data_IF_819311375948
#
_entry.id   IF_819311375948
#
_cell.length_a   1.000
_cell.length_b   1.000
_cell.length_c   1.000
_cell.angle_alpha   90.00
_cell.angle_beta   90.00
_cell.angle_gamma   90.00
#
_symmetry.space_group_name_H-M   'P 1'
#
loop_
_entity.id
_entity.type
_entity.pdbx_description
1 polymer ?
#
# COMPACT_ATOMS: atom_id res chain seq x y z
N UNK A 1 -9.49 17.94 -17.12
CA UNK A 1 -10.75 16.89 -17.15
C UNK A 1 -11.41 16.66 -15.86
N UNK A 2 -12.47 16.71 -16.07
CA UNK A 2 -13.56 16.49 -14.91
C UNK A 2 -13.18 15.22 -14.50
N UNK A 3 -13.36 15.42 -13.05
CA UNK A 3 -12.82 14.11 -12.02
C UNK A 3 -14.05 13.06 -12.19
N UNK A 4 -15.19 13.10 -12.38
CA UNK A 4 -16.28 12.29 -12.31
C UNK A 4 -16.05 11.51 -14.19
N UNK A 5 -15.30 12.80 -15.18
CA UNK A 5 -15.40 11.56 -16.01
C UNK A 5 -13.96 10.93 -16.22
N UNK A 6 -12.91 11.61 -15.43
CA UNK A 6 -11.98 10.62 -15.23
C UNK A 6 -12.35 9.13 -14.63
N UNK A 7 -13.06 9.02 -13.48
CA UNK A 7 -13.24 8.22 -12.44
C UNK A 7 -14.37 7.04 -13.16
N UNK A 8 -15.59 7.55 -14.00
CA UNK A 8 -16.59 6.98 -15.13
C UNK A 8 -15.06 5.99 -16.05
N UNK A 9 -14.28 6.59 -16.59
CA UNK A 9 -13.30 5.48 -17.08
C UNK A 9 -12.60 4.81 -16.83
N UNK A 10 -12.06 4.66 -15.74
CA UNK A 10 -11.03 3.67 -14.43
C UNK A 10 -12.09 2.44 -14.24
N UNK A 11 -13.49 3.00 -13.91
CA UNK A 11 -14.40 1.99 -13.76
C UNK A 11 -14.44 1.15 -14.90
N UNK A 12 -15.03 1.83 -16.06
CA UNK A 12 -14.98 1.17 -17.59
C UNK A 12 -13.73 0.07 -17.90
N UNK A 13 -12.67 0.33 -17.57
CA UNK A 13 -11.14 -0.33 -17.74
C UNK A 13 -11.31 -1.29 -16.61
N UNK A 14 -11.63 -1.04 -15.05
CA UNK A 14 -11.65 -2.48 -14.46
C UNK A 14 -12.91 -3.50 -15.01
N UNK A 15 -13.93 -2.83 -15.56
CA UNK A 15 -14.64 -3.68 -15.68
C UNK A 15 -14.91 -4.65 -16.95
N UNK A 16 -14.02 -4.02 -18.17
CA UNK A 16 -13.38 -4.69 -19.46
C UNK A 16 -12.14 -5.96 -19.13
N UNK A 17 -11.97 -5.81 -17.83
CA UNK A 17 -10.72 -6.80 -16.75
C UNK A 17 -11.39 -7.73 -16.12
N UNK A 18 -13.02 -7.39 -16.27
CA UNK A 18 -14.06 -8.55 -15.04
C UNK A 18 -13.97 -7.86 -14.02
N UNK A 19 -13.34 -7.22 -13.40
CA UNK A 19 -14.17 -6.71 -12.33
C UNK A 19 -15.23 -6.49 -11.88
N UNK A 20 -16.54 -6.51 -11.06
CA UNK A 20 -17.42 -6.19 -10.55
C UNK A 20 -17.53 -4.88 -10.72
N UNK A 21 -18.68 -4.21 -11.39
CA UNK A 21 -19.01 -2.92 -10.70
C UNK A 21 -18.67 -1.74 -9.41
N UNK A 22 -19.50 -2.87 -8.35
CA UNK A 22 -18.47 -2.34 -7.07
C UNK A 22 -17.28 -2.29 -6.80
N UNK A 23 -16.59 -3.29 -7.38
CA UNK A 23 -14.73 -3.71 -7.14
C UNK A 23 -14.15 -2.48 -7.83
N UNK A 24 -14.96 -2.36 -8.88
CA UNK A 24 -14.21 -1.04 -10.08
C UNK A 24 -14.51 -0.11 -9.70
N UNK A 25 -15.39 0.53 -8.72
CA UNK A 25 -15.88 2.14 -7.88
C UNK A 25 -14.82 1.84 -6.90
N UNK A 26 -14.13 1.36 -5.99
CA UNK A 26 -13.56 1.06 -5.06
C UNK A 26 -12.26 1.30 -5.64
N UNK A 27 -11.62 0.72 -6.56
CA UNK A 27 -10.30 1.03 -7.43
C UNK A 27 -10.09 2.17 -7.60
N UNK A 28 -11.38 2.53 -8.90
CA UNK A 28 -11.22 3.89 -9.24
C UNK A 28 -11.46 4.99 -8.11
N UNK A 29 -11.84 5.13 -7.34
CA UNK A 29 -11.95 6.02 -5.81
C UNK A 29 -10.34 6.13 -5.23
N UNK A 30 -9.69 4.86 -4.65
CA UNK A 30 -8.21 4.91 -4.32
C UNK A 30 -7.56 5.45 -5.37
N UNK A 31 -7.58 5.60 -6.80
CA UNK A 31 -6.76 5.46 -7.65
C UNK A 31 -7.04 7.37 -8.00
N UNK A 32 -8.25 7.81 -7.92
CA UNK A 32 -8.07 8.63 -8.03
C UNK A 32 -7.83 9.97 -6.71
N UNK A 33 -8.03 9.33 -5.63
CA UNK A 33 -7.43 10.06 -4.25
C UNK A 33 -5.97 10.29 -4.38
N UNK A 34 -5.57 9.28 -4.75
CA UNK A 34 -3.96 9.31 -5.12
C UNK A 34 -3.40 10.56 -5.93
N UNK A 35 -4.04 10.42 -7.07
CA UNK A 35 -4.07 12.17 -7.94
C UNK A 35 -4.10 12.88 -6.82
N UNK A 36 -4.95 13.44 -6.38
CA UNK A 36 -6.29 14.41 -5.98
C UNK A 36 -4.71 14.75 -4.53
N UNK A 37 -4.41 14.19 -4.20
CA UNK A 37 -3.33 14.15 -3.26
C UNK A 37 -1.60 14.13 -3.56
N UNK A 38 -1.37 14.10 -4.52
CA UNK A 38 -0.34 14.32 -5.77
C UNK A 38 0.63 12.85 -4.98
N UNK A 39 -0.03 11.51 -4.63
CA UNK A 39 0.62 10.87 -4.70
C UNK A 39 1.00 9.58 -5.70
N UNK A 40 1.43 10.56 -6.73
CA UNK A 40 1.43 9.96 -8.11
C UNK A 40 2.22 8.50 -8.16
N UNK A 41 2.37 8.08 -7.15
CA UNK A 41 3.15 6.71 -7.29
C UNK A 41 2.18 5.73 -7.56
N UNK A 42 0.51 6.36 -6.35
CA UNK A 42 0.08 5.34 -6.25
C UNK A 42 -1.11 5.93 -6.98
N UNK A 43 -1.10 7.02 -7.70
CA UNK A 43 -2.10 7.35 -8.52
C UNK A 43 -2.74 6.13 -9.95
N UNK A 44 -2.66 7.03 -10.78
CA UNK A 44 -2.86 6.47 -12.14
C UNK A 44 -1.70 5.79 -13.08
N UNK A 45 -1.01 5.99 -12.50
CA UNK A 45 0.37 5.42 -13.12
C UNK A 45 0.34 4.32 -12.86
N UNK A 46 -0.42 3.45 -11.97
CA UNK A 46 -0.31 2.31 -10.97
C UNK A 46 -1.63 1.19 -12.32
N UNK A 47 -2.48 2.06 -12.71
CA UNK A 47 -3.54 1.34 -13.31
C UNK A 47 -3.17 0.22 -14.57
N UNK A 48 -2.29 0.29 -15.30
CA UNK A 48 -1.57 -0.53 -16.42
C UNK A 48 -1.02 -1.44 -15.59
N UNK A 49 -0.05 -1.47 -14.29
CA UNK A 49 0.40 -2.71 -13.20
C UNK A 49 -1.29 -3.62 -12.99
N UNK A 50 -1.69 -3.06 -12.43
CA UNK A 50 -3.07 -3.73 -12.10
C UNK A 50 -4.13 -4.90 -13.05
N UNK A 51 -4.21 -3.87 -14.30
CA UNK A 51 -4.63 -4.49 -15.57
C UNK A 51 -3.91 -5.42 -16.01
N UNK A 52 -2.26 -5.45 -16.03
CA UNK A 52 -1.53 -6.18 -16.50
C UNK A 52 -1.61 -7.43 -15.82
N UNK A 53 -1.70 -7.17 -14.39
CA UNK A 53 -1.80 -8.70 -13.12
C UNK A 53 -3.10 -9.48 -13.45
N UNK A 54 -3.80 -8.63 -13.68
CA UNK A 54 -5.13 -9.16 -13.95
C UNK A 54 -4.98 -10.35 -14.99
N UNK A 55 -4.47 -9.53 -16.08
CA UNK A 55 -4.62 -10.80 -17.68
C UNK A 55 -3.59 -11.66 -16.92
N UNK A 56 -2.57 -11.54 -16.63
CA UNK A 56 -1.53 -12.85 -15.93
C UNK A 56 -1.84 -13.55 -14.93
N UNK A 57 -3.24 -13.53 -14.82
CA UNK A 57 -4.07 -14.13 -13.05
C UNK A 57 -2.84 -13.70 -12.11
N UNK A 58 -2.71 -12.77 -12.02
CA UNK A 58 -1.97 -12.71 -10.83
C UNK A 58 -2.71 -12.30 -9.74
N UNK A 59 -3.76 -11.93 -10.21
CA UNK A 59 -5.23 -10.86 -9.73
C UNK A 59 -6.18 -11.43 -10.45
N UNK A 60 -7.28 -12.30 -8.93
CA UNK A 60 -8.63 -12.44 -9.29
C UNK A 60 -9.58 -11.58 -9.16
N UNK A 61 -10.41 -11.37 -10.91
CA UNK A 61 -11.31 -10.29 -10.49
C UNK A 61 -12.31 -10.53 -10.08
N UNK A 62 -12.48 -11.78 -10.38
CA UNK A 62 -14.12 -12.29 -9.19
C UNK A 62 -13.89 -12.91 -8.04
N UNK A 63 -13.21 -12.48 -6.78
CA UNK A 63 -12.80 -12.80 -5.71
C UNK A 63 -13.84 -13.38 -4.88
N UNK A 64 -14.14 -14.84 -4.41
CA UNK A 64 -14.91 -14.99 -3.13
C UNK A 64 -14.52 -14.65 -1.80
N UNK A 65 -14.36 -13.48 -1.26
CA UNK A 65 -13.90 -12.70 0.02
C UNK A 65 -14.39 -13.21 0.94
N UNK A 66 -13.94 -13.80 1.71
CA UNK A 66 -14.40 -14.69 2.87
C UNK A 66 -13.87 -14.03 4.41
N UNK A 67 -14.77 -14.04 4.90
CA UNK A 67 -14.34 -13.02 6.50
C UNK A 67 -14.45 -14.12 7.66
N UNK A 68 -13.64 -14.48 8.11
CA UNK A 68 -13.81 -15.86 9.24
C UNK A 68 -13.47 -14.85 10.69
N UNK A 69 -14.63 -15.00 11.46
CA UNK A 69 -14.69 -14.43 12.67
C UNK A 69 -13.87 -15.46 13.68
N UNK A 70 -12.59 -15.13 14.49
CA UNK A 70 -11.48 -15.57 15.40
C UNK A 70 -12.40 -15.85 16.93
N UNK A 71 -12.71 -14.26 16.92
CA UNK A 71 -13.41 -13.81 18.47
C UNK A 71 -13.89 -12.69 18.04
N UNK A 72 -14.57 -12.18 19.58
CA UNK A 72 -15.52 -11.14 18.66
C UNK A 72 -14.49 -9.19 18.70
N UNK A 73 -13.36 -9.74 18.49
CA UNK A 73 -12.59 -8.62 18.15
C UNK A 73 -11.83 -8.77 17.12
N UNK A 74 -11.67 -10.41 17.14
CA UNK A 74 -10.74 -10.73 15.86
C UNK A 74 -11.10 -11.03 14.35
N UNK A 75 -10.54 -10.56 13.69
CA UNK A 75 -11.44 -11.56 12.49
C UNK A 75 -10.12 -11.76 11.16
N UNK A 76 -10.21 -12.88 9.92
CA UNK A 76 -9.73 -12.77 9.35
C UNK A 76 -10.16 -12.70 8.49
N UNK A 77 -9.35 -12.25 6.89
CA UNK A 77 -10.05 -11.89 5.73
C UNK A 77 -9.30 -12.83 4.68
N UNK A 78 -10.10 -13.80 3.81
CA UNK A 78 -9.31 -14.59 2.52
C UNK A 78 -9.47 -13.83 1.82
N UNK A 79 -8.65 -13.32 1.48
CA UNK A 79 -9.20 -11.94 -0.05
C UNK A 79 -9.51 -12.85 -1.64
N UNK A 80 -8.66 -14.04 -1.85
CA UNK A 80 -8.99 -14.92 -2.92
C UNK A 80 -8.30 -14.10 -4.18
N UNK A 81 -6.91 -14.02 -3.90
CA UNK A 81 -6.09 -13.13 -4.94
C UNK A 81 -7.25 -11.53 -5.40
N UNK A 82 -7.55 -11.38 -4.31
CA UNK A 82 -8.14 -9.76 -4.97
C UNK A 82 -7.38 -8.52 -5.45
N UNK A 83 -7.89 -7.56 -5.67
CA UNK A 83 -6.76 -6.43 -5.80
C UNK A 83 -7.30 -5.93 -4.43
N UNK A 84 -5.71 -5.45 -4.28
CA UNK A 84 -5.38 -4.91 -3.01
C UNK A 84 -6.59 -3.92 -1.76
N UNK A 85 -6.64 -3.17 -2.85
CA UNK A 85 -7.96 -2.17 -2.44
C UNK A 85 -9.46 -2.61 -1.91
N UNK A 86 -10.07 -3.52 -2.87
CA UNK A 86 -11.28 -4.11 -2.16
C UNK A 86 -10.92 -4.99 -0.90
N UNK A 87 -10.11 -5.82 -1.19
CA UNK A 87 -9.60 -6.38 0.06
C UNK A 87 -9.21 -5.57 1.40
N UNK A 88 -8.34 -4.78 1.52
CA UNK A 88 -8.00 -3.61 2.68
C UNK A 88 -9.29 -2.82 2.67
N UNK A 89 -10.05 -2.47 2.22
CA UNK A 89 -11.46 -2.02 2.01
C UNK A 89 -12.42 -2.64 2.99
N UNK A 90 -12.85 -3.95 2.98
CA UNK A 90 -13.63 -4.99 3.34
C UNK A 90 -13.08 -5.27 4.89
N UNK A 91 -11.41 -5.33 4.98
CA UNK A 91 -10.40 -5.62 6.28
C UNK A 91 -10.85 -4.47 7.35
N UNK A 92 -10.66 -3.02 6.61
CA UNK A 92 -10.94 -2.13 7.51
C UNK A 92 -12.23 -2.14 7.86
N UNK A 93 -13.23 -1.40 6.84
CA UNK A 93 -14.54 -1.82 7.58
C UNK A 93 -15.00 -3.08 8.47
N UNK A 94 -14.39 -4.29 8.51
CA UNK A 94 -14.89 -4.93 9.58
C UNK A 94 -14.14 -4.97 10.92
N UNK A 95 -12.68 -4.25 10.98
CA UNK A 95 -11.93 -4.15 11.75
C UNK A 95 -12.70 -3.00 12.71
N UNK A 96 -13.05 -1.63 11.88
CA UNK A 96 -13.86 -0.74 12.37
C UNK A 96 -15.14 -1.07 13.28
N UNK A 97 -16.00 -1.91 12.17
CA UNK A 97 -17.15 -2.98 13.36
C UNK A 97 -17.11 -4.01 14.56
N UNK A 98 -15.64 -4.61 14.34
CA UNK A 98 -15.63 -4.99 15.88
C UNK A 98 -15.26 -4.60 16.92
N UNK A 99 -14.52 -3.12 16.58
CA UNK A 99 -13.91 -2.31 17.39
C UNK A 99 -14.93 -1.46 17.76
N UNK A 100 -15.93 -0.95 17.34
CA UNK A 100 -17.38 -0.58 17.81
C UNK A 100 -17.87 -1.55 18.54
N UNK A 101 -17.58 -2.95 18.53
CA UNK A 101 -18.06 -3.59 19.74
C UNK A 101 -17.67 -4.34 20.91
N UNK A 102 -16.27 -3.74 20.85
CA UNK A 102 -15.78 -4.17 21.68
C UNK A 102 -14.04 -3.56 22.41
N UNK A 103 -14.45 -2.18 21.74
CA UNK A 103 -13.26 -1.26 22.04
C UNK A 103 -12.20 -1.83 21.00
N UNK A 104 -11.63 -2.82 20.89
CA UNK A 104 -10.72 -3.23 19.92
C UNK A 104 -11.12 -3.68 18.59
N UNK A 105 -10.29 -3.65 17.50
CA UNK A 105 -10.57 -4.94 16.57
C UNK A 105 -9.75 -5.02 15.44
N UNK A 106 -9.07 -6.30 15.40
CA UNK A 106 -7.95 -6.73 14.70
C UNK A 106 -8.60 -7.61 13.69
N UNK A 107 -8.43 -7.49 12.55
CA UNK A 107 -8.40 -8.01 11.06
C UNK A 107 -6.92 -8.50 10.14
N UNK A 108 -6.51 -9.43 10.13
CA UNK A 108 -5.66 -10.14 9.11
C UNK A 108 -6.36 -10.26 8.10
N UNK A 109 -5.34 -9.56 7.13
CA UNK A 109 -5.99 -10.30 5.71
C UNK A 109 -4.64 -11.02 4.84
N UNK A 110 -5.10 -12.01 4.44
CA UNK A 110 -4.27 -12.39 3.71
C UNK A 110 -4.89 -12.71 2.19
N UNK A 111 -3.71 -13.49 1.12
CA UNK A 111 -4.18 -13.46 -0.46
C UNK A 111 -4.86 -12.69 -0.97
N UNK A 112 -3.86 -11.35 -0.86
CA UNK A 112 -4.36 -10.17 -1.31
C UNK A 112 -2.96 -9.43 -1.91
N UNK A 113 -3.14 -8.36 -3.00
CA UNK A 113 -2.32 -8.13 -4.09
C UNK A 113 -2.16 -6.24 -3.21
N UNK A 114 -1.38 -5.41 -4.11
CA UNK A 114 -1.30 -4.23 -3.73
C UNK A 114 -2.27 -3.50 -3.20
N UNK A 115 -2.45 -2.40 -2.30
CA UNK A 115 -3.86 -1.83 -2.27
C UNK A 115 -3.65 -0.12 -1.50
N UNK A 116 -2.11 0.34 -2.61
CA UNK A 116 -2.22 1.71 -2.28
C UNK A 116 -1.79 2.07 -1.37
N UNK A 117 -1.89 3.17 -0.41
CA UNK A 117 -1.58 3.98 0.61
C UNK A 117 -2.24 3.85 2.17
N UNK A 118 -1.88 3.57 2.64
CA UNK A 118 -2.51 2.94 4.15
C UNK A 118 -3.10 4.16 4.46
N UNK A 119 -3.18 5.12 4.62
CA UNK A 119 -3.44 6.46 5.32
C UNK A 119 -4.67 6.41 4.18
N UNK A 120 -5.01 6.07 3.55
CA UNK A 120 -6.85 5.73 2.74
C UNK A 120 -7.66 4.89 3.70
N UNK A 121 -6.92 3.79 3.93
CA UNK A 121 -7.75 3.33 5.47
C UNK A 121 -7.81 3.63 6.97
N UNK A 122 -6.88 3.84 6.95
CA UNK A 122 -6.36 4.77 8.28
C UNK A 122 -7.57 5.79 8.58
N UNK A 123 -8.18 6.88 7.28
CA UNK A 123 -9.21 7.86 7.39
C UNK A 123 -10.41 7.14 7.54
N UNK A 124 -10.59 5.69 7.08
CA UNK A 124 -11.53 5.22 7.39
C UNK A 124 -12.44 5.36 8.82
N UNK A 125 -11.13 4.84 9.69
CA UNK A 125 -10.90 4.54 11.55
C UNK A 125 -11.46 5.82 12.18
N UNK A 126 -10.42 6.74 11.58
CA UNK A 126 -10.51 8.01 12.46
C UNK A 126 -11.46 8.85 11.97
N UNK A 127 -11.96 8.63 10.93
CA UNK A 127 -13.76 9.41 10.85
C UNK A 127 -14.58 9.31 11.24
N UNK A 128 -14.27 7.76 11.91
CA UNK A 128 -15.39 6.69 13.28
C UNK A 128 -14.51 6.98 14.60
N UNK A 129 -14.23 8.23 14.80
CA UNK A 129 -13.42 8.72 15.93
C UNK A 129 -12.55 7.34 16.71
N UNK A 130 -11.86 6.55 16.14
CA UNK A 130 -11.08 5.30 16.39
C UNK A 130 -9.33 5.58 15.98
N UNK A 131 -8.37 5.25 16.79
CA UNK A 131 -7.30 5.34 16.58
C UNK A 131 -7.15 3.94 15.68
N UNK A 132 -6.05 3.77 14.76
CA UNK A 132 -5.67 3.12 14.00
C UNK A 132 -4.31 3.17 13.57
N UNK A 133 -3.79 1.39 13.60
CA UNK A 133 -2.38 1.14 13.02
C UNK A 133 -2.66 0.08 11.51
N UNK A 134 -1.96 0.59 10.59
CA UNK A 134 -2.23 -0.26 9.10
C UNK A 134 -1.12 -0.33 9.20
N UNK A 135 -0.70 -2.58 8.92
CA UNK A 135 0.60 -2.65 8.69
C UNK A 135 0.56 -3.83 7.42
N UNK A 136 1.57 -3.65 6.56
CA UNK A 136 1.36 -4.64 5.32
C UNK A 136 2.82 -4.99 4.94
N UNK A 137 3.21 -6.37 5.03
CA UNK A 137 4.32 -6.48 4.54
C UNK A 137 4.77 -6.35 2.58
N UNK A 138 5.71 -6.02 1.93
CA UNK A 138 6.25 -6.05 0.26
C UNK A 138 7.34 -6.39 -0.08
N UNK A 139 7.36 -6.97 -1.15
CA UNK A 139 8.65 -7.88 -1.90
C UNK A 139 9.65 -7.57 -1.40
N UNK A 140 10.90 -8.19 -1.40
CA UNK A 140 12.11 -7.36 -0.70
C UNK A 140 12.64 -6.58 -1.50
N UNK A 141 13.38 -5.36 -1.33
CA UNK A 141 13.73 -4.32 -1.39
C UNK A 141 14.47 -3.28 -0.57
N UNK A 142 14.36 -3.56 0.76
CA UNK A 142 15.29 -3.47 1.92
C UNK A 142 16.10 -4.73 2.47
N UNK A 143 17.64 -3.76 2.44
CA UNK A 143 18.38 -4.68 3.55
C UNK A 143 18.71 -4.09 4.97
N UNK A 144 18.05 -5.56 5.70
CA UNK A 144 18.30 -5.06 7.02
C UNK A 144 19.72 -4.23 7.03
N UNK A 145 19.83 -4.03 8.30
CA UNK A 145 20.67 -3.02 8.69
C UNK A 145 22.13 -3.35 8.68
N UNK A 146 23.25 -3.09 8.40
CA UNK A 146 24.13 -3.71 7.97
C UNK A 146 24.55 -4.87 6.83
N UNK A 147 23.27 -5.44 6.07
CA UNK A 147 23.42 -6.11 5.31
C UNK A 147 23.65 -5.58 3.89
N UNK A 148 24.65 -5.99 2.72
CA UNK A 148 24.41 -5.68 1.21
C UNK A 148 23.60 -6.29 0.24
N UNK A 149 22.23 -7.07 1.17
CA UNK A 149 21.15 -7.38 -0.24
C UNK A 149 20.06 -7.28 0.76
N UNK A 150 18.87 -6.88 -0.10
CA UNK A 150 17.53 -6.73 0.01
C UNK A 150 16.96 -8.36 0.53
N UNK A 151 16.39 -8.35 1.81
CA UNK A 151 15.58 -9.56 2.88
C UNK A 151 14.33 -9.13 2.72
N UNK A 152 14.23 -7.84 3.61
CA UNK A 152 12.60 -7.11 3.91
C UNK A 152 11.85 -6.50 2.71
N UNK A 153 10.27 -6.63 2.41
CA UNK A 153 10.04 -5.19 2.25
C UNK A 153 10.26 -4.21 3.11
N UNK A 154 9.56 -2.99 2.15
CA UNK A 154 9.82 -1.44 2.41
C UNK A 154 8.56 -1.55 3.72
N UNK A 155 7.82 -2.83 3.75
CA UNK A 155 6.92 -2.91 5.11
C UNK A 155 6.10 -1.79 5.91
N UNK A 156 5.81 -0.62 5.35
CA UNK A 156 4.71 0.25 5.49
C UNK A 156 3.99 0.18 7.18
N UNK A 157 4.07 1.32 7.72
CA UNK A 157 3.25 1.83 8.89
C UNK A 157 3.00 2.36 8.72
N UNK A 158 1.34 2.40 8.83
CA UNK A 158 0.69 3.20 8.55
C UNK A 158 -0.37 3.57 10.36
N UNK A 159 -0.30 5.01 11.13
CA UNK A 159 -0.85 4.88 12.81
C UNK A 159 -1.67 6.30 11.96
N UNK A 160 -3.10 6.60 12.57
CA UNK A 160 -4.25 7.60 12.80
C UNK A 160 -4.65 7.46 13.78
N UNK A 161 -5.11 8.92 14.07
CA UNK A 161 -5.70 9.25 15.24
C UNK A 161 -6.76 10.22 15.09
N UNK A 162 -7.71 10.52 15.70
CA UNK A 162 -8.31 11.48 15.84
C UNK A 162 -8.42 13.01 16.67
N UNK A 163 -8.09 13.98 16.20
CA UNK A 163 -7.31 15.26 17.36
C UNK A 163 -8.61 15.56 17.41
N UNK A 164 -10.36 16.13 16.85
CA UNK A 164 -11.13 16.97 17.35
C UNK A 164 -11.30 17.75 16.32
N UNK A 165 -10.67 18.31 15.15
CA UNK A 165 -10.05 19.13 13.70
C UNK A 165 -9.72 18.36 12.58
N UNK A 166 -8.10 18.20 12.62
CA UNK A 166 -7.79 17.48 11.62
C UNK A 166 -7.22 16.56 12.00
N UNK A 167 -7.25 14.93 11.65
CA UNK A 167 -6.57 13.78 11.95
C UNK A 167 -5.71 13.86 12.13
N UNK A 168 -4.56 13.66 13.17
CA UNK A 168 -3.31 12.81 12.86
C UNK A 168 -3.19 11.58 11.85
N UNK A 169 -2.37 11.54 10.89
CA UNK A 169 -2.11 10.52 9.85
C UNK A 169 -0.92 10.15 9.89
N UNK A 170 0.05 9.16 10.15
CA UNK A 170 1.21 8.83 9.65
C UNK A 170 1.41 7.76 8.64
N UNK A 171 1.39 8.08 7.75
CA UNK A 171 1.73 6.80 6.19
C UNK A 171 3.26 6.65 6.24
N UNK A 172 4.02 5.77 6.45
CA UNK A 172 5.56 6.13 6.02
C UNK A 172 5.84 4.16 5.33
N UNK A 173 6.89 4.45 4.57
CA UNK A 173 7.88 3.02 4.94
C UNK A 173 8.85 2.85 5.89
N UNK A 174 9.41 1.76 6.06
CA UNK A 174 10.68 1.55 6.52
C UNK A 174 11.94 1.77 6.11
N UNK A 175 11.82 2.32 4.60
CA UNK A 175 12.97 2.48 4.00
C UNK A 175 13.06 3.96 3.38
N UNK A 176 14.26 4.25 3.65
CA UNK A 176 14.40 5.86 3.76
C UNK A 176 13.74 6.81 2.22
N UNK A 177 13.88 6.11 1.42
CA UNK A 177 13.43 6.23 0.19
C UNK A 177 12.46 5.30 -0.34
N UNK A 178 11.63 5.65 -0.85
CA UNK A 178 10.50 4.40 -1.38
C UNK A 178 10.92 4.30 -3.08
N UNK A 179 10.83 3.01 -3.21
CA UNK A 179 11.04 2.58 -4.79
C UNK A 179 10.77 3.48 -5.59
N UNK A 180 9.09 3.76 -5.76
CA UNK A 180 8.65 5.12 -6.71
C UNK A 180 9.71 6.06 -7.06
N UNK A 181 10.26 6.86 -5.45
CA UNK A 181 11.11 8.04 -5.70
C UNK A 181 12.09 7.31 -6.41
N UNK A 182 13.09 6.59 -6.11
CA UNK A 182 14.10 6.13 -7.41
C UNK A 182 14.03 5.41 -8.55
N UNK A 183 12.82 4.61 -9.19
CA UNK A 183 12.08 5.07 -10.53
C UNK A 183 11.62 6.10 -11.05
N UNK A 184 11.48 7.52 -10.51
CA UNK A 184 11.11 8.50 -11.25
C UNK A 184 12.39 9.45 -11.53
N UNK A 185 13.20 9.00 -10.10
CA UNK A 185 14.55 9.95 -10.42
C UNK A 185 15.63 8.89 -12.08
N UNK A 186 15.04 7.61 -12.07
CA UNK A 186 16.06 7.18 -12.88
C UNK A 186 15.08 7.58 -14.42
N UNK A 187 13.48 8.13 -14.70
CA UNK A 187 12.94 8.04 -15.89
C UNK A 187 13.10 9.41 -16.13
N UNK A 188 14.00 10.76 -14.98
CA UNK A 188 14.00 11.57 -15.54
C UNK A 188 15.46 11.72 -15.55
N UNK A 189 16.55 10.65 -15.65
CA UNK A 189 17.93 10.89 -15.54
C UNK A 189 18.33 11.91 -13.98
N UNK A 190 17.98 11.86 -12.84
CA UNK A 190 18.16 12.59 -11.71
C UNK A 190 18.78 11.76 -10.55
N UNK A 191 19.58 12.08 -9.88
CA UNK A 191 20.50 11.26 -9.16
C UNK A 191 19.59 11.08 -7.70
N UNK A 192 19.19 9.97 -6.82
CA UNK A 192 19.11 10.43 -5.57
C UNK A 192 20.03 10.87 -4.62
N UNK A 193 19.60 11.18 -3.29
CA UNK A 193 20.36 11.52 -2.08
C UNK A 193 21.18 10.46 -2.13
N UNK A 194 22.25 10.76 -1.30
CA UNK A 194 23.49 9.85 -0.54
C UNK A 194 22.80 9.07 0.64
N UNK A 195 23.36 8.05 0.92
CA UNK A 195 22.97 7.43 1.82
C UNK A 195 21.83 6.68 1.84
N UNK A 196 20.90 6.31 0.63
CA UNK A 196 19.80 6.09 1.04
C UNK A 196 19.38 4.71 0.01
N UNK A 197 20.24 4.29 -0.66
CA UNK A 197 20.48 2.97 -1.03
C UNK A 197 21.46 2.04 -1.70
N UNK A 198 21.97 1.29 -2.18
CA UNK A 198 22.89 0.40 -2.04
C UNK A 198 22.75 -0.38 -3.76
N UNK A 199 23.41 0.01 -4.15
CA UNK A 199 23.87 -0.62 -5.61
C UNK A 199 24.18 -2.69 -5.45
N UNK A 200 24.20 -2.94 -6.31
CA UNK A 200 24.65 -4.56 -6.21
C UNK A 200 25.68 -5.38 -6.05
N UNK A 201 26.51 -4.30 -5.88
CA UNK A 201 27.79 -4.81 -4.89
C UNK A 201 27.69 -4.71 -3.30
N UNK A 202 26.55 -3.73 -3.00
CA UNK A 202 26.26 -3.29 -1.14
C UNK A 202 27.34 -2.11 -1.38
N UNK A 203 27.68 -0.94 -2.26
CA UNK A 203 28.40 0.40 -1.92
C UNK A 203 26.88 1.14 -2.07
N UNK A 204 27.35 2.44 -1.10
CA UNK A 204 26.51 3.25 -1.74
C UNK A 204 25.96 3.68 -2.62
N UNK A 205 25.14 4.26 -3.71
CA UNK A 205 24.93 5.27 -4.40
C UNK A 205 23.90 5.79 -4.56
N UNK A 206 24.49 7.06 -5.48
CA UNK A 206 23.61 8.41 -5.67
C UNK A 206 23.03 7.88 -6.90
N UNK A 207 23.33 6.99 -8.19
CA UNK A 207 22.56 6.30 -9.06
C UNK A 207 21.34 5.58 -9.30
N UNK A 208 20.10 6.37 -9.75
CA UNK A 208 18.84 5.86 -9.39
C UNK A 208 19.41 4.28 -10.22
N UNK A 209 19.14 4.29 -11.29
CA UNK A 209 19.60 2.88 -12.06
C UNK A 209 20.10 1.63 -11.43
N UNK A 210 21.78 1.91 -10.48
CA UNK A 210 22.06 0.65 -9.77
C UNK A 210 21.29 0.76 -8.49
N UNK A 211 20.60 1.97 -7.71
CA UNK A 211 19.72 1.73 -6.97
C UNK A 211 18.69 0.78 -7.52
N UNK A 212 18.04 0.71 -8.39
CA UNK A 212 17.14 -0.28 -8.39
C UNK A 212 17.48 -1.66 -9.00
N UNK A 213 18.63 -1.99 -8.99
CA UNK A 213 19.73 -3.31 -9.50
C UNK A 213 19.96 -3.63 -8.13
N UNK A 214 20.00 -2.75 -6.98
CA UNK A 214 20.28 -2.94 -5.60
C UNK A 214 19.49 -2.85 -4.80
N UNK A 215 20.04 -2.24 -3.54
CA UNK A 215 18.78 -2.06 -1.88
C UNK A 215 18.37 -1.11 -1.98
N UNK A 216 17.56 -0.88 -1.29
CA UNK A 216 17.00 0.56 -0.27
C UNK A 216 17.82 0.13 1.18
N UNK A 217 17.99 1.27 2.02
CA UNK A 217 18.21 1.41 3.38
C UNK A 217 16.95 1.62 4.09
N UNK A 218 17.52 0.86 5.83
CA UNK A 218 16.13 1.04 6.46
C UNK A 218 16.49 2.67 7.08
N UNK A 219 15.36 2.94 7.49
CA UNK A 219 14.71 4.35 8.16
C UNK A 219 15.53 4.37 9.12
N UNK A 220 16.17 5.38 10.06
CA UNK A 220 17.04 5.26 11.42
C UNK A 220 17.62 4.57 11.67
N UNK A 221 18.45 3.50 10.32
CA UNK A 221 19.61 2.42 10.18
C UNK A 221 18.72 0.98 11.17
N UNK A 222 19.30 0.58 12.07
CA UNK A 222 19.00 -0.35 12.82
C UNK A 222 17.08 -0.57 13.57
N UNK A 223 16.57 0.40 13.68
CA UNK A 223 15.50 0.78 14.05
C UNK A 223 14.59 0.62 13.13
N UNK A 224 14.69 0.95 12.11
CA UNK A 224 13.86 0.99 10.74
C UNK A 224 13.63 -0.28 10.39
N UNK A 225 15.42 -1.33 10.52
CA UNK A 225 15.35 -2.76 10.18
C UNK A 225 14.63 -3.35 11.28
N UNK A 226 14.52 -3.11 12.35
CA UNK A 226 13.74 -3.92 13.25
C UNK A 226 12.05 -3.75 13.24
N UNK A 227 11.39 -2.19 12.55
CA UNK A 227 9.88 -2.30 12.13
C UNK A 227 9.92 -2.55 10.81
N UNK A 228 10.91 -2.91 10.00
CA UNK A 228 10.13 -3.54 8.60
C UNK A 228 10.62 -5.23 8.86
N UNK A 229 11.11 -6.04 9.61
CA UNK A 229 10.75 -7.59 10.27
C UNK A 229 9.45 -7.64 10.91
#
# INVERSE_FOLDING_TARGET
MKINFLRSKIIQIFEKHKLSKKHSKVCADYLIKAELIEAKSHGLTRLKMYCNRIKKKLINPKPKIKIKRISSSISHVDADNSIGFVSADIGIAQAIKNAKKTGVGLVAVKNSGHFGLSSFYAEQAVKKNLMVFCFTNAPPALAPYGAKKSLFGTNPVCFGAPTGKTPFILDTSTSIINRGKIRHAHKFKKKIPYGVALNKFGKITTNAREALNGTQLPIAGFKGSGLAW
#
